data_IF_573089013426
#
_entry.id   IF_573089013426
#
_cell.length_a   1.000
_cell.length_b   1.000
_cell.length_c   1.000
_cell.angle_alpha   90.00
_cell.angle_beta   90.00
_cell.angle_gamma   90.00
#
_symmetry.space_group_name_H-M   'P 1'
#
loop_
_entity.id
_entity.type
_entity.pdbx_description
1 polymer ?
#
# COMPACT_ATOMS: atom_id res chain seq x y z
N UNK A 1 -16.44 -18.33 -45.76
CA UNK A 1 -16.15 -18.00 -44.44
C UNK A 1 -15.36 -16.80 -44.27
N UNK A 2 -16.29 -15.47 -44.11
CA UNK A 2 -15.52 -13.83 -44.23
C UNK A 2 -14.21 -13.64 -43.00
N UNK A 3 -12.90 -13.13 -43.95
CA UNK A 3 -12.07 -12.52 -43.20
C UNK A 3 -13.00 -11.15 -42.21
N UNK A 4 -14.37 -10.42 -42.65
CA UNK A 4 -14.94 -9.71 -42.11
C UNK A 4 -15.42 -10.24 -40.57
N UNK A 5 -16.01 -11.71 -40.49
CA UNK A 5 -16.19 -12.06 -39.22
C UNK A 5 -15.24 -12.60 -38.22
N UNK A 6 -13.99 -12.84 -38.91
CA UNK A 6 -12.89 -13.43 -37.80
C UNK A 6 -12.31 -11.97 -37.44
N UNK A 7 -12.83 -10.73 -37.82
CA UNK A 7 -11.94 -9.55 -37.24
C UNK A 7 -12.88 -9.30 -36.37
N UNK A 8 -14.45 -8.88 -36.53
CA UNK A 8 -14.98 -8.88 -35.68
C UNK A 8 -15.04 -9.53 -34.38
N UNK A 9 -14.69 -11.00 -34.45
CA UNK A 9 -14.74 -11.97 -33.62
C UNK A 9 -13.60 -11.45 -32.46
N UNK A 10 -12.65 -10.86 -33.30
CA UNK A 10 -11.02 -10.33 -32.46
C UNK A 10 -11.78 -9.14 -31.73
N UNK A 11 -12.15 -7.73 -32.39
CA UNK A 11 -12.49 -7.08 -31.70
C UNK A 11 -13.58 -7.29 -30.16
N UNK A 12 -14.39 -8.19 -30.86
CA UNK A 12 -15.37 -8.56 -29.44
C UNK A 12 -14.31 -9.13 -28.10
N UNK A 13 -13.67 -10.26 -28.67
CA UNK A 13 -13.02 -10.71 -27.41
C UNK A 13 -12.32 -9.58 -26.62
N UNK A 14 -10.94 -8.66 -27.79
CA UNK A 14 -10.16 -7.49 -27.16
C UNK A 14 -11.28 -6.83 -26.22
N UNK A 15 -12.55 -6.07 -26.68
CA UNK A 15 -13.41 -5.25 -26.02
C UNK A 15 -13.97 -6.23 -24.44
N UNK A 16 -14.03 -7.54 -24.50
CA UNK A 16 -14.55 -8.02 -23.68
C UNK A 16 -13.67 -8.52 -22.58
N UNK A 17 -11.70 -8.57 -22.93
CA UNK A 17 -11.13 -8.30 -22.50
C UNK A 17 -10.46 -7.22 -21.66
N UNK A 18 -11.11 -5.82 -22.57
CA UNK A 18 -10.55 -4.82 -21.41
C UNK A 18 -11.82 -4.75 -20.43
N UNK A 19 -13.36 -4.90 -21.04
CA UNK A 19 -13.97 -4.95 -19.63
C UNK A 19 -13.34 -5.44 -18.69
N UNK A 20 -13.19 -6.89 -18.69
CA UNK A 20 -12.91 -7.75 -17.84
C UNK A 20 -11.50 -6.75 -17.07
N UNK A 21 -10.96 -6.55 -17.89
CA UNK A 21 -9.44 -5.86 -17.24
C UNK A 21 -9.75 -4.44 -16.74
N UNK A 22 -10.20 -3.87 -16.93
CA UNK A 22 -11.37 -2.43 -16.19
C UNK A 22 -12.30 -2.96 -14.80
N UNK A 23 -12.89 -3.94 -15.49
CA UNK A 23 -13.32 -4.23 -13.59
C UNK A 23 -12.57 -5.05 -13.11
N UNK A 24 -11.16 -5.72 -13.05
CA UNK A 24 -10.67 -5.83 -12.60
C UNK A 24 -9.37 -5.46 -12.03
N UNK A 25 -9.72 -3.65 -12.62
CA UNK A 25 -8.71 -2.82 -12.08
C UNK A 25 -8.53 -2.42 -10.63
N UNK A 26 -7.32 -3.24 -10.01
CA UNK A 26 -7.13 -3.17 -8.68
C UNK A 26 -6.97 -1.61 -8.47
N UNK A 27 -7.22 -0.38 -8.81
CA UNK A 27 -6.81 0.77 -9.02
C UNK A 27 -7.37 1.71 -7.75
N UNK A 28 -7.78 0.97 -7.12
CA UNK A 28 -8.53 1.63 -5.41
C UNK A 28 -8.06 0.21 -4.51
N UNK A 29 -7.06 0.54 -3.81
CA UNK A 29 -7.03 -0.41 -2.30
C UNK A 29 -8.64 -0.01 -1.62
N UNK A 30 -9.26 -0.96 -1.00
CA UNK A 30 -10.04 -0.41 0.03
C UNK A 30 -9.54 0.43 1.07
N UNK A 31 -10.36 1.56 1.63
CA UNK A 31 -10.14 2.62 2.63
C UNK A 31 -9.85 1.91 4.18
N UNK A 32 -10.64 0.49 4.14
CA UNK A 32 -9.76 -0.13 5.25
C UNK A 32 -8.34 -0.93 5.25
N UNK A 33 -8.03 -1.42 3.92
CA UNK A 33 -6.52 -1.81 3.86
C UNK A 33 -5.77 -0.37 4.36
N UNK A 34 -6.09 0.49 3.56
CA UNK A 34 -5.00 1.89 3.73
C UNK A 34 -5.01 2.29 5.04
N UNK A 35 -6.15 2.83 5.61
CA UNK A 35 -6.28 2.67 7.37
C UNK A 35 -5.91 1.68 8.10
N UNK A 36 -6.11 0.87 7.71
CA UNK A 36 -5.62 -0.52 8.87
C UNK A 36 -4.10 -0.55 8.83
N UNK A 37 -3.29 -0.80 7.42
CA UNK A 37 -2.05 -0.73 7.44
C UNK A 37 -1.88 0.58 8.04
N UNK A 38 -2.31 1.87 7.70
CA UNK A 38 -1.59 3.02 8.76
C UNK A 38 -1.52 2.68 10.05
N UNK A 39 -2.59 2.58 10.76
CA UNK A 39 -2.63 1.99 12.21
C UNK A 39 -1.84 1.16 12.79
N UNK A 40 -1.09 -0.43 12.15
CA UNK A 40 -0.61 -1.20 12.19
C UNK A 40 1.15 -0.07 12.47
N UNK A 41 1.72 0.55 11.45
CA UNK A 41 2.86 1.29 11.30
C UNK A 41 2.18 2.02 12.50
N UNK A 42 1.72 2.84 12.72
CA UNK A 42 1.20 4.19 13.56
C UNK A 42 1.75 3.27 15.32
N UNK A 43 1.11 2.13 15.29
CA UNK A 43 1.31 1.13 16.61
C UNK A 43 2.69 0.74 16.49
N UNK A 44 3.14 0.30 15.68
CA UNK A 44 4.50 -0.33 15.31
C UNK A 44 5.75 0.72 16.36
N UNK A 45 5.92 2.30 15.59
CA UNK A 45 6.80 3.56 15.77
C UNK A 45 6.38 3.68 16.99
N UNK A 46 4.96 3.78 17.79
CA UNK A 46 4.38 3.83 19.22
C UNK A 46 4.90 3.43 20.06
N UNK A 47 5.62 1.82 19.62
CA UNK A 47 5.84 1.09 20.63
C UNK A 47 7.30 1.22 21.15
N UNK A 48 8.09 2.07 20.27
CA UNK A 48 9.51 2.45 20.51
C UNK A 48 8.73 3.60 21.91
N UNK A 49 8.01 4.36 22.22
CA UNK A 49 7.70 4.97 23.34
C UNK A 49 7.67 3.92 24.94
N UNK A 50 7.72 2.51 24.66
CA UNK A 50 7.20 1.89 25.84
C UNK A 50 8.25 0.75 26.22
N UNK A 51 8.29 0.27 27.44
CA UNK A 51 9.48 -0.46 27.67
C UNK A 51 8.93 -1.82 28.57
N UNK A 52 9.62 -2.64 28.30
CA UNK A 52 9.14 -4.06 28.52
C UNK A 52 7.96 -4.73 28.19
N UNK A 53 6.92 -5.39 28.59
CA UNK A 53 5.98 -6.06 28.06
C UNK A 53 5.00 -5.77 27.05
N UNK A 54 4.99 -4.40 27.18
CA UNK A 54 3.66 -3.23 26.66
C UNK A 54 4.40 -3.18 25.15
N UNK A 55 5.62 -3.35 24.72
CA UNK A 55 6.44 -2.70 23.24
C UNK A 55 6.37 -3.62 23.03
N UNK A 56 6.36 -5.22 23.36
CA UNK A 56 6.29 -6.20 22.57
C UNK A 56 4.92 -6.42 22.04
N UNK A 57 3.61 -6.24 23.13
CA UNK A 57 2.29 -6.08 22.52
C UNK A 57 2.20 -5.61 21.81
N UNK A 58 2.24 -4.24 21.38
CA UNK A 58 2.06 -3.37 20.96
C UNK A 58 2.48 -3.61 19.10
N UNK A 59 3.84 -4.63 19.73
CA UNK A 59 4.50 -4.75 18.11
C UNK A 59 4.19 -5.98 17.38
N UNK A 60 3.84 -6.68 18.57
CA UNK A 60 2.92 -8.03 17.97
C UNK A 60 1.21 -7.63 17.33
N UNK A 61 0.41 -6.72 18.03
CA UNK A 61 -0.16 -5.98 17.72
C UNK A 61 -0.21 -5.48 16.22
N UNK A 62 0.50 -4.80 15.90
CA UNK A 62 0.89 -3.78 14.89
C UNK A 62 0.97 -4.35 13.74
N UNK A 63 2.08 -5.84 13.87
CA UNK A 63 2.22 -6.44 12.90
C UNK A 63 1.40 -7.88 12.70
N UNK A 64 0.69 -8.33 13.60
CA UNK A 64 -0.32 -9.36 13.45
C UNK A 64 -1.48 -8.02 12.32
N UNK A 65 -1.62 -6.85 12.65
CA UNK A 65 -2.93 -5.91 11.88
C UNK A 65 -2.37 -5.41 10.21
N UNK A 66 -1.17 -5.34 10.07
CA UNK A 66 -0.53 -5.44 8.98
C UNK A 66 -0.30 -6.85 7.90
N UNK A 67 0.23 -7.88 8.69
CA UNK A 67 -0.21 -9.24 8.15
C UNK A 67 -1.74 -9.81 7.71
N UNK A 68 -2.73 -9.25 9.00
CA UNK A 68 -3.99 -9.60 8.40
C UNK A 68 -4.80 -8.85 7.68
N UNK A 69 -4.33 -7.31 7.79
CA UNK A 69 -5.15 -6.50 6.02
C UNK A 69 -4.25 -6.71 5.03
N UNK A 70 -3.13 -6.84 4.79
CA UNK A 70 -2.43 -8.21 3.87
C UNK A 70 -3.20 -9.01 3.72
N UNK A 71 -3.62 -9.85 4.32
CA UNK A 71 -4.25 -11.42 3.82
C UNK A 71 -5.35 -11.16 3.63
N UNK A 72 -6.23 -10.42 4.34
CA UNK A 72 -7.34 -9.77 4.05
C UNK A 72 -7.52 -9.12 2.38
N UNK A 73 -6.99 -8.07 2.08
CA UNK A 73 -6.63 -7.54 0.58
C UNK A 73 -6.41 -8.96 -0.48
N UNK A 74 -5.55 -9.53 0.18
CA UNK A 74 -5.68 -10.97 -0.82
C UNK A 74 -6.94 -11.70 -0.99
N UNK A 75 -7.86 -12.05 0.19
CA UNK A 75 -8.61 -13.08 -0.15
C UNK A 75 -9.95 -11.97 -0.47
N UNK A 76 -9.95 -10.38 -0.02
CA UNK A 76 -10.96 -9.84 -0.91
C UNK A 76 -10.94 -9.48 -2.42
N UNK A 77 -9.90 -9.57 -2.79
CA UNK A 77 -9.41 -8.98 -4.25
C UNK A 77 -9.67 -10.44 -5.02
N UNK A 78 -9.31 -11.42 -4.29
CA UNK A 78 -8.96 -12.88 -5.33
C UNK A 78 -8.00 -13.35 -6.42
N UNK A 79 -7.38 -11.85 -6.48
CA UNK A 79 -6.39 -11.86 -7.64
C UNK A 79 -5.03 -12.25 -6.40
N UNK A 80 -4.60 -13.34 -6.42
CA UNK A 80 -3.40 -13.61 -6.03
C UNK A 80 -2.23 -12.76 -6.62
N UNK A 81 -2.32 -11.69 -6.29
CA UNK A 81 -1.22 -10.33 -6.36
C UNK A 81 -0.25 -11.11 -7.36
N UNK A 82 -0.77 -10.94 -8.58
CA UNK A 82 0.05 -11.23 -9.79
C UNK A 82 1.15 -10.28 -9.43
N UNK A 83 2.08 -9.68 -9.04
CA UNK A 83 3.16 -8.78 -7.98
C UNK A 83 3.74 -8.38 -9.00
N UNK A 84 4.17 -9.73 -10.69
CA UNK A 84 4.98 -9.37 -11.66
C UNK A 84 4.40 -7.61 -12.18
N UNK A 85 3.10 -7.93 -12.71
CA UNK A 85 2.64 -6.98 -13.33
C UNK A 85 2.62 -5.45 -12.54
N UNK A 86 2.74 -5.48 -11.06
CA UNK A 86 2.89 -4.19 -10.25
C UNK A 86 4.50 -3.81 -10.22
N UNK A 87 4.79 -2.50 -10.54
CA UNK A 87 6.37 -2.31 -10.70
C UNK A 87 6.47 -2.05 -8.97
N UNK A 88 7.44 -2.44 -8.38
CA UNK A 88 8.07 -2.99 -7.34
C UNK A 88 9.25 -1.16 -6.77
N UNK A 89 9.68 -0.98 -7.76
CA UNK A 89 10.03 0.49 -8.06
C UNK A 89 8.98 1.95 -7.34
N UNK A 90 7.99 2.04 -7.52
CA UNK A 90 6.90 3.34 -7.04
C UNK A 90 6.78 2.63 -5.64
N UNK A 91 6.55 1.20 -5.16
CA UNK A 91 6.20 0.89 -4.34
C UNK A 91 7.41 0.70 -3.08
N UNK A 92 8.76 0.77 -3.28
CA UNK A 92 10.33 0.56 -2.59
C UNK A 92 10.25 2.35 -2.85
N UNK A 93 10.30 3.50 -3.25
CA UNK A 93 10.20 4.26 -2.78
C UNK A 93 9.05 5.68 -2.18
N UNK A 94 8.16 4.85 -2.03
CA UNK A 94 7.05 4.74 -1.00
C UNK A 94 7.23 4.50 0.83
N UNK A 95 7.72 3.12 0.35
CA UNK A 95 7.91 2.64 1.55
C UNK A 95 9.19 3.49 1.95
N UNK A 96 10.24 3.85 1.37
CA UNK A 96 11.53 4.64 1.48
C UNK A 96 10.70 6.17 2.24
N UNK A 97 9.85 6.76 1.45
CA UNK A 97 9.22 7.98 2.08
C UNK A 97 8.73 8.01 2.77
N UNK A 98 7.67 6.67 3.66
CA UNK A 98 7.20 6.70 4.83
C UNK A 98 8.39 6.48 5.76
N UNK A 99 9.42 5.83 5.66
CA UNK A 99 10.91 5.43 6.43
C UNK A 99 11.39 6.82 6.55
N UNK A 100 11.68 7.53 5.73
CA UNK A 100 12.39 8.89 6.06
C UNK A 100 11.46 9.65 6.98
N UNK A 101 10.16 9.35 6.78
CA UNK A 101 9.16 10.68 7.49
C UNK A 101 9.53 10.17 9.01
N UNK A 102 9.34 9.24 9.20
CA UNK A 102 8.67 7.96 10.55
C UNK A 102 10.81 8.41 11.42
N UNK A 103 11.76 8.39 10.52
CA UNK A 103 12.82 8.58 10.87
C UNK A 103 13.52 9.95 11.43
N UNK A 104 12.79 10.47 10.29
CA UNK A 104 13.20 12.68 10.47
C UNK A 104 12.43 13.28 11.67
N UNK A 105 10.89 12.65 11.60
CA UNK A 105 10.30 13.43 12.53
C UNK A 105 10.64 12.81 13.51
N UNK A 106 11.00 11.77 14.19
CA UNK A 106 11.32 11.15 15.06
C UNK A 106 12.12 11.80 15.44
N UNK A 107 13.83 11.38 14.77
CA UNK A 107 15.20 12.40 14.90
C UNK A 107 14.57 13.75 15.53
N UNK A 108 13.84 14.44 14.78
CA UNK A 108 13.46 15.62 14.95
C UNK A 108 12.93 16.15 16.40
N UNK A 109 11.86 15.69 16.79
CA UNK A 109 11.46 15.10 18.23
C UNK A 109 11.88 14.87 18.97
N UNK A 110 13.38 13.86 18.92
CA UNK A 110 14.10 13.18 19.60
C UNK A 110 14.98 14.59 19.96
N UNK A 111 15.21 15.50 19.14
CA UNK A 111 15.92 16.57 19.24
C UNK A 111 15.79 17.62 20.31
N UNK A 112 14.42 17.75 20.25
CA UNK A 112 14.02 18.54 21.25
C UNK A 112 13.07 17.92 22.12
N UNK A 113 13.77 16.76 22.56
CA UNK A 113 12.95 16.66 23.95
C UNK A 113 11.55 16.49 24.18
N UNK A 114 10.92 15.86 23.13
CA UNK A 114 9.25 16.04 22.97
C UNK A 114 9.23 14.42 23.42
N UNK A 115 7.75 13.88 24.21
CA UNK A 115 7.93 12.78 24.83
C UNK A 115 6.97 12.34 23.68
N UNK A 116 7.14 11.38 23.65
CA UNK A 116 6.09 10.21 22.99
C UNK A 116 7.02 10.39 21.16
N UNK A 117 8.13 10.56 21.30
CA UNK A 117 8.81 10.77 19.82
C UNK A 117 8.36 9.74 18.74
N UNK A 118 8.20 8.31 18.97
CA UNK A 118 8.18 7.23 18.69
C UNK A 118 6.55 7.61 17.78
N UNK A 119 5.49 7.60 18.64
CA UNK A 119 4.32 8.04 18.65
C UNK A 119 3.67 9.08 17.03
N UNK A 120 4.26 9.97 17.71
CA UNK A 120 4.52 11.42 16.41
C UNK A 120 5.21 10.81 15.66
N UNK A 121 6.36 10.54 15.17
CA UNK A 121 7.09 9.87 14.15
C UNK A 121 5.86 8.63 13.27
N UNK A 122 5.26 7.62 14.02
CA UNK A 122 4.16 6.83 13.99
C UNK A 122 2.93 7.91 13.46
N UNK A 123 2.36 8.57 13.86
CA UNK A 123 1.42 9.26 13.08
C UNK A 123 1.86 9.90 11.57
N UNK A 124 3.25 10.76 11.65
CA UNK A 124 3.63 11.34 10.60
C UNK A 124 3.60 10.10 9.12
N UNK A 125 4.39 8.97 9.67
CA UNK A 125 4.21 7.80 8.79
C UNK A 125 3.13 7.35 8.46
N UNK A 126 2.04 7.75 9.40
CA UNK A 126 0.79 6.69 8.78
C UNK A 126 -0.18 8.14 8.05
N UNK A 127 0.34 9.04 7.80
CA UNK A 127 -0.69 10.40 7.56
C UNK A 127 0.64 10.66 6.32
N UNK A 128 1.69 10.23 6.18
CA UNK A 128 2.44 10.07 4.72
C UNK A 128 2.09 8.85 4.15
N UNK A 129 1.52 7.66 4.37
CA UNK A 129 1.12 6.53 3.96
C UNK A 129 -0.02 7.00 3.31
N UNK A 130 -1.25 7.35 4.75
CA UNK A 130 -2.95 7.24 3.95
C UNK A 130 -2.81 8.64 2.50
N UNK A 131 -1.87 9.77 2.88
CA UNK A 131 -1.37 10.76 1.83
C UNK A 131 -1.34 10.02 0.72
N UNK A 132 -0.02 9.18 0.03
CA UNK A 132 0.40 8.99 -0.89
C UNK A 132 0.06 7.69 -1.20
N UNK A 133 -0.74 6.82 -0.61
CA UNK A 133 -1.13 5.61 -1.36
C UNK A 133 -2.02 5.61 -2.36
N UNK A 134 -2.77 6.61 -2.80
CA UNK A 134 -3.63 7.39 -4.11
C UNK A 134 -2.87 7.63 -5.12
N UNK A 135 -1.33 8.69 -5.06
CA UNK A 135 -0.58 8.24 -6.17
C UNK A 135 0.34 7.59 -6.41
N UNK A 136 0.39 6.91 -5.75
CA UNK A 136 1.55 5.48 -5.64
C UNK A 136 0.46 4.64 -6.65
N UNK A 137 -0.69 4.32 -6.48
CA UNK A 137 -1.55 3.17 -7.00
C UNK A 137 -1.59 3.99 -8.39
N UNK A 138 -1.44 5.07 -8.79
CA UNK A 138 -1.92 5.40 -9.82
C UNK A 138 -0.65 5.29 -10.91
N UNK A 139 0.41 5.53 -10.18
CA UNK A 139 1.61 5.82 -10.41
C UNK A 139 2.33 4.20 -11.05
N UNK A 140 2.03 3.63 -10.12
CA UNK A 140 2.29 1.68 -10.57
C UNK A 140 1.43 0.77 -11.58
N UNK A 141 0.16 1.77 -11.83
CA UNK A 141 -0.99 0.95 -12.94
C UNK A 141 -1.38 1.51 -14.09
N UNK A 142 -0.16 2.66 -14.57
CA UNK A 142 0.14 3.66 -15.99
C UNK A 142 1.20 2.63 -16.56
N UNK A 143 0.43 2.17 -18.12
CA UNK A 143 1.12 1.45 -18.76
C UNK A 143 2.55 2.11 -19.42
N UNK A 144 3.49 1.25 -19.56
CA UNK A 144 5.25 1.49 -19.88
C UNK A 144 4.63 2.18 -21.43
N UNK A 145 5.23 3.27 -21.46
CA UNK A 145 5.31 3.83 -22.97
C UNK A 145 6.18 3.27 -23.87
N UNK A 146 5.73 2.47 -24.86
CA UNK A 146 6.70 1.76 -25.55
C UNK A 146 7.57 2.72 -26.55
N UNK A 147 8.62 3.27 -26.06
CA UNK A 147 9.78 3.81 -26.51
C UNK A 147 10.43 2.89 -27.59
#
# INVERSE_FOLDING_TARGET
>A
MDATEASKALAEIHQRQQQTVRRANPRRLPAWFTYGSAAGLALISASNDLAGWPHSLMLLAGGTALLGTAAALERSTGVRLRLRALRWTPLALFAAAVLVAIIGVGSLARLLDVPADGTIAGLAGALVWIAAMGPAQDAAGKPRDPA
#
